data_IF_842226449182
#
_entry.id   IF_842226449182
#
_cell.length_a   1.000
_cell.length_b   1.000
_cell.length_c   1.000
_cell.angle_alpha   90.00
_cell.angle_beta   90.00
_cell.angle_gamma   90.00
#
_symmetry.space_group_name_H-M   'P 1'
#
loop_
_entity.id
_entity.type
_entity.pdbx_description
1 polymer ?
#
# COMPACT_ATOMS: atom_id res chain seq x y z
N UNK A 1 -24.03 16.32 -8.78
CA UNK A 1 -23.34 15.59 -8.19
C UNK A 1 -24.24 14.15 -7.65
N UNK A 2 -23.87 12.82 -8.34
CA UNK A 2 -24.61 11.42 -8.06
C UNK A 2 -25.76 11.35 -7.33
N UNK A 3 -26.02 11.90 -6.74
CA UNK A 3 -26.73 11.45 -5.00
C UNK A 3 -25.54 10.80 -4.05
N UNK A 4 -24.72 10.19 -4.45
CA UNK A 4 -23.62 9.79 -3.66
C UNK A 4 -22.79 11.05 -2.04
N UNK A 5 -23.74 11.54 -1.50
CA UNK A 5 -23.33 12.93 -0.62
C UNK A 5 -24.28 12.68 0.78
N UNK A 6 -23.64 12.85 1.91
CA UNK A 6 -24.29 13.25 2.98
C UNK A 6 -25.18 14.70 2.84
N UNK A 7 -26.17 15.17 3.70
CA UNK A 7 -26.44 16.37 3.64
C UNK A 7 -26.00 17.46 3.58
N UNK A 8 -24.32 17.06 4.11
CA UNK A 8 -23.17 17.84 3.99
C UNK A 8 -22.47 18.25 2.20
N UNK A 9 -23.06 17.04 1.17
CA UNK A 9 -22.07 16.65 0.05
C UNK A 9 -21.36 16.14 -0.10
N UNK A 10 -20.70 15.58 1.14
CA UNK A 10 -19.45 15.05 1.40
C UNK A 10 -19.49 13.40 1.04
N UNK A 11 -18.62 12.99 0.20
CA UNK A 11 -18.09 11.60 -0.07
C UNK A 11 -17.43 10.77 1.34
N UNK A 12 -18.98 10.31 1.50
CA UNK A 12 -18.55 9.33 2.91
C UNK A 12 -18.72 7.75 2.39
N UNK A 13 -17.79 7.17 3.67
CA UNK A 13 -17.40 6.03 2.93
C UNK A 13 -18.72 4.76 3.44
N UNK A 14 -18.82 4.04 2.06
CA UNK A 14 -20.15 3.15 2.69
C UNK A 14 -20.43 1.95 1.91
N UNK A 15 -21.08 1.04 2.37
CA UNK A 15 -21.31 -0.26 2.42
C UNK A 15 -22.39 -0.54 1.54
N UNK A 16 -22.15 -1.10 0.41
CA UNK A 16 -22.93 -1.64 -0.31
C UNK A 16 -23.40 -3.41 -0.94
N UNK A 17 -24.48 -3.86 -0.42
CA UNK A 17 -24.80 -4.98 -0.69
C UNK A 17 -24.82 -5.73 -2.18
N UNK A 18 -24.11 -6.38 -2.70
CA UNK A 18 -24.53 -6.81 -4.21
C UNK A 18 -24.19 -8.48 -4.10
N UNK A 19 -25.23 -9.08 -4.52
CA UNK A 19 -25.48 -10.56 -4.13
C UNK A 19 -24.26 -11.01 -5.59
N UNK A 20 -24.17 -12.31 -5.20
CA UNK A 20 -22.95 -13.16 -6.41
C UNK A 20 -24.06 -13.64 -7.13
N UNK A 21 -23.43 -13.13 -8.66
CA UNK A 21 -24.31 -13.09 -9.78
C UNK A 21 -24.70 -11.67 -10.22
N UNK A 22 -25.13 -10.65 -9.35
CA UNK A 22 -25.82 -9.81 -9.14
C UNK A 22 -24.62 -8.68 -10.16
N UNK A 23 -23.38 -8.99 -10.84
CA UNK A 23 -23.03 -7.98 -11.69
C UNK A 23 -21.99 -7.07 -10.62
N UNK A 24 -21.37 -7.52 -9.73
CA UNK A 24 -20.50 -6.69 -8.61
C UNK A 24 -19.25 -6.33 -9.53
N UNK A 25 -19.00 -7.18 -10.35
CA UNK A 25 -17.58 -6.62 -11.09
C UNK A 25 -18.08 -5.27 -11.98
N UNK A 26 -19.12 -5.25 -12.96
CA UNK A 26 -19.80 -4.15 -13.74
C UNK A 26 -19.81 -3.13 -12.66
N UNK A 27 -20.83 -3.18 -11.51
CA UNK A 27 -20.58 -2.30 -10.94
C UNK A 27 -19.45 -1.14 -10.38
N UNK A 28 -18.31 -2.17 -9.64
CA UNK A 28 -17.29 -2.10 -9.46
C UNK A 28 -16.49 -0.94 -10.57
N UNK A 29 -16.51 -1.71 -11.87
CA UNK A 29 -15.82 -1.09 -13.01
C UNK A 29 -16.82 0.57 -13.39
N UNK A 30 -17.65 0.54 -13.50
CA UNK A 30 -18.61 1.66 -13.71
C UNK A 30 -18.39 2.34 -13.14
N UNK A 31 -18.15 2.04 -11.17
CA UNK A 31 -17.82 3.34 -10.51
C UNK A 31 -16.47 3.81 -10.54
N UNK A 32 -15.79 2.63 -11.05
CA UNK A 32 -14.33 3.37 -10.85
C UNK A 32 -13.99 4.05 -11.94
N UNK A 33 -14.71 4.25 -13.11
CA UNK A 33 -14.87 4.71 -14.35
C UNK A 33 -15.11 6.01 -13.83
N UNK A 34 -16.17 6.17 -13.47
CA UNK A 34 -16.68 7.78 -12.97
C UNK A 34 -16.71 8.57 -11.87
N UNK A 35 -15.50 7.57 -10.96
CA UNK A 35 -14.94 8.39 -9.90
C UNK A 35 -13.60 8.68 -10.56
N UNK A 36 -13.31 7.95 -11.95
CA UNK A 36 -11.31 8.49 -12.41
C UNK A 36 -12.37 9.78 -13.45
N UNK A 37 -13.53 9.95 -14.12
CA UNK A 37 -13.91 10.70 -14.57
C UNK A 37 -13.90 12.03 -14.02
N UNK A 38 -14.19 12.46 -12.66
CA UNK A 38 -14.82 12.86 -11.66
C UNK A 38 -13.70 13.63 -10.84
N UNK A 39 -12.07 13.56 -11.61
CA UNK A 39 -11.13 13.89 -11.06
C UNK A 39 -10.21 13.00 -9.50
N UNK A 40 -10.79 11.81 -9.47
CA UNK A 40 -10.40 10.96 -8.56
C UNK A 40 -9.20 9.77 -9.16
N UNK A 41 -8.15 9.59 -8.24
CA UNK A 41 -7.16 8.39 -8.77
C UNK A 41 -7.89 7.05 -7.81
N UNK A 42 -8.49 5.95 -8.31
CA UNK A 42 -9.25 5.03 -8.19
C UNK A 42 -8.30 3.67 -7.67
N UNK A 43 -8.22 3.26 -6.37
CA UNK A 43 -7.84 1.71 -6.44
C UNK A 43 -8.99 0.74 -5.77
N UNK A 44 -9.10 -0.12 -6.77
CA UNK A 44 -9.67 -1.25 -6.81
C UNK A 44 -9.19 -2.35 -5.49
N UNK A 45 -9.42 -2.37 -4.22
CA UNK A 45 -9.16 -3.43 -4.02
C UNK A 45 -9.69 -5.07 -3.82
N UNK A 46 -9.23 -5.84 -4.45
CA UNK A 46 -9.49 -7.32 -4.29
C UNK A 46 -9.08 -8.29 -3.67
N UNK A 47 -9.45 -9.49 -2.87
CA UNK A 47 -9.37 -10.66 -2.45
C UNK A 47 -8.30 -11.17 -2.76
N UNK A 48 -8.51 -11.41 -4.16
CA UNK A 48 -7.01 -12.59 -5.50
C UNK A 48 -6.66 -11.65 -5.97
N UNK A 49 -5.46 -11.77 -6.74
CA UNK A 49 -4.97 -11.15 -7.80
C UNK A 49 -5.45 -11.87 -9.44
N UNK A 50 -6.08 -12.60 -9.32
CA UNK A 50 -6.80 -13.14 -10.54
C UNK A 50 -7.96 -12.57 -10.58
N UNK A 51 -8.82 -12.44 -10.03
CA UNK A 51 -10.69 -11.92 -9.43
C UNK A 51 -9.86 -10.31 -10.05
N UNK A 52 -9.05 -9.66 -9.59
CA UNK A 52 -8.58 -8.24 -9.72
C UNK A 52 -7.79 -8.19 -11.18
N UNK A 53 -7.28 -8.45 -11.61
CA UNK A 53 -6.99 -9.00 -13.27
C UNK A 53 -8.08 -9.31 -14.07
N UNK A 54 -8.91 -9.49 -13.95
CA UNK A 54 -10.02 -10.65 -14.37
C UNK A 54 -11.04 -9.55 -15.01
N UNK A 55 -11.04 -8.71 -13.77
CA UNK A 55 -11.92 -7.65 -13.72
C UNK A 55 -11.91 -6.16 -13.99
N UNK A 56 -10.30 -6.00 -14.17
CA UNK A 56 -9.35 -4.88 -14.80
C UNK A 56 -9.16 -4.63 -16.76
N UNK A 57 -8.83 -6.43 -16.70
CA UNK A 57 -9.38 -6.54 -18.24
C UNK A 57 -10.47 -6.47 -19.08
N UNK A 58 -11.92 -6.49 -18.44
CA UNK A 58 -13.12 -6.53 -18.27
C UNK A 58 -13.33 -5.69 -19.01
N UNK A 59 -12.62 -4.52 -18.29
CA UNK A 59 -13.07 -3.28 -18.12
C UNK A 59 -12.21 -1.85 -19.01
N UNK A 60 -10.97 -2.82 -19.24
CA UNK A 60 -10.06 -2.01 -19.61
C UNK A 60 -10.22 -1.38 -21.33
N UNK A 61 -11.32 -2.03 -22.23
CA UNK A 61 -11.25 -1.37 -22.87
C UNK A 61 -12.50 0.34 -22.61
N UNK A 62 -13.09 -0.13 -21.73
CA UNK A 62 -14.06 0.93 -21.25
C UNK A 62 -13.30 2.40 -20.73
N UNK A 63 -12.11 1.75 -20.18
CA UNK A 63 -10.80 2.57 -19.04
C UNK A 63 -10.24 3.50 -20.61
N UNK A 64 -9.95 2.77 -21.22
CA UNK A 64 -8.68 3.38 -22.75
C UNK A 64 -9.61 4.29 -23.32
N UNK A 65 -11.18 3.94 -23.59
CA UNK A 65 -12.07 4.48 -24.74
C UNK A 65 -12.33 6.01 -23.58
N UNK A 66 -11.95 5.97 -22.37
CA UNK A 66 -12.46 7.28 -21.50
C UNK A 66 -10.95 7.95 -21.40
N UNK A 67 -10.27 7.38 -21.58
CA UNK A 67 -8.88 8.05 -21.06
C UNK A 67 -8.33 7.54 -19.63
N UNK A 68 -9.24 6.71 -18.65
CA UNK A 68 -8.78 6.81 -17.58
C UNK A 68 -8.05 5.42 -16.88
N UNK A 69 -7.23 5.39 -17.82
CA UNK A 69 -6.13 4.26 -17.30
C UNK A 69 -5.61 4.02 -16.40
N UNK A 70 -5.19 5.45 -16.46
CA UNK A 70 -3.67 5.59 -15.50
C UNK A 70 -4.53 6.05 -14.69
N UNK A 71 -5.41 6.43 -14.06
CA UNK A 71 -6.32 6.66 -12.61
C UNK A 71 -6.79 5.86 -12.03
N UNK A 72 -6.73 4.34 -12.84
CA UNK A 72 -7.40 3.19 -12.20
C UNK A 72 -6.43 2.55 -11.91
N UNK A 73 -6.42 1.89 -10.96
CA UNK A 73 -5.95 0.96 -10.55
C UNK A 73 -6.35 -0.51 -9.29
N UNK A 74 -6.32 -1.66 -10.17
CA UNK A 74 -6.80 -2.74 -9.66
C UNK A 74 -5.52 -3.72 -9.08
N UNK A 75 -5.67 -3.88 -7.55
CA UNK A 75 -4.93 -4.94 -7.10
C UNK A 75 -5.47 -5.59 -5.89
N UNK A 76 -4.42 -6.35 -5.46
CA UNK A 76 -5.09 -7.12 -4.02
C UNK A 76 -4.63 -5.91 -2.60
N UNK A 77 -5.76 -6.46 -1.49
CA UNK A 77 -4.63 -5.27 -0.70
C UNK A 77 -4.03 -5.16 -0.29
N UNK A 78 -3.01 -5.87 -0.06
CA UNK A 78 -1.65 -6.25 0.38
C UNK A 78 -0.55 -5.11 -0.68
N UNK A 79 -0.62 -5.57 -1.95
CA UNK A 79 -0.28 -4.85 -3.17
C UNK A 79 -0.96 -3.18 -2.89
N UNK A 80 -1.91 -2.93 -2.95
CA UNK A 80 -2.38 -1.70 -2.87
C UNK A 80 -2.03 -1.33 -1.16
N UNK A 81 -1.77 -1.18 -0.60
CA UNK A 81 -0.70 -1.11 0.35
C UNK A 81 0.60 -0.91 0.16
N UNK A 82 1.23 -1.79 -0.32
CA UNK A 82 2.92 -1.76 -0.75
C UNK A 82 3.01 -0.55 -1.29
N UNK A 83 2.17 -0.78 -2.53
CA UNK A 83 2.38 1.05 -3.85
C UNK A 83 2.01 2.41 -2.59
N UNK A 84 1.21 2.19 -1.76
CA UNK A 84 0.73 3.44 -1.04
C UNK A 84 2.33 3.95 -0.43
N UNK A 85 2.78 3.07 0.49
CA UNK A 85 3.96 3.08 1.53
C UNK A 85 4.99 3.38 0.57
N UNK A 86 5.48 2.61 -0.62
CA UNK A 86 6.26 3.20 -1.31
C UNK A 86 6.29 4.23 -2.71
N UNK A 87 4.91 4.89 -2.50
CA UNK A 87 4.88 5.60 -3.17
C UNK A 87 5.64 7.00 -3.64
N UNK A 88 6.59 7.23 -2.69
CA UNK A 88 7.92 8.61 -2.72
C UNK A 88 8.99 7.67 -2.72
N UNK A 89 8.77 6.17 -3.50
CA UNK A 89 10.31 5.27 -3.40
C UNK A 89 10.49 3.92 -2.31
N UNK A 90 11.24 3.18 -2.44
CA UNK A 90 11.00 1.90 -1.53
C UNK A 90 11.92 2.34 -0.21
N UNK A 91 11.13 2.64 0.41
CA UNK A 91 10.90 2.89 2.02
C UNK A 91 11.74 2.07 2.79
N UNK A 92 11.96 0.81 2.26
CA UNK A 92 13.16 -0.02 3.28
C UNK A 92 14.17 0.02 2.10
N UNK A 93 14.31 0.55 1.35
CA UNK A 93 16.32 0.70 0.66
C UNK A 93 16.36 2.08 1.39
N UNK A 94 15.34 3.15 1.41
CA UNK A 94 15.65 4.27 1.85
C UNK A 94 15.74 4.25 3.37
N UNK A 95 15.96 3.39 4.55
CA UNK A 95 16.05 3.38 5.64
C UNK A 95 17.38 2.42 5.39
N UNK A 96 17.97 1.91 4.78
CA UNK A 96 18.60 0.80 4.49
C UNK A 96 19.81 1.81 4.46
N UNK A 97 19.84 2.61 3.26
CA UNK A 97 20.97 3.79 2.92
C UNK A 97 21.27 4.46 4.06
N UNK A 98 19.74 5.09 4.21
CA UNK A 98 20.34 5.95 5.62
C UNK A 98 20.68 5.89 6.49
N UNK A 99 20.74 4.48 7.37
CA UNK A 99 21.43 4.39 8.16
C UNK A 99 22.81 3.56 8.01
N UNK A 100 23.15 3.07 6.82
CA UNK A 100 24.45 2.84 6.35
C UNK A 100 25.11 4.06 5.84
N UNK A 101 24.67 4.85 4.93
CA UNK A 101 25.24 5.77 4.25
C UNK A 101 25.06 7.29 5.13
N UNK A 102 24.04 7.61 5.77
CA UNK A 102 24.19 8.71 6.41
C UNK A 102 23.01 9.55 5.46
N UNK A 103 23.22 9.53 3.94
CA UNK A 103 22.69 10.39 3.37
C UNK A 103 21.11 9.65 2.91
N UNK A 104 19.92 10.77 2.67
CA UNK A 104 18.93 10.29 2.71
C UNK A 104 18.51 10.90 1.24
N UNK A 105 18.56 10.08 0.19
CA UNK A 105 18.86 10.28 -1.15
C UNK A 105 17.35 10.93 -1.20
N UNK A 106 17.03 12.46 -0.68
CA UNK A 106 15.40 12.53 -1.37
C UNK A 106 15.36 12.83 -2.97
N UNK A 107 14.23 11.92 -2.81
CA UNK A 107 13.60 11.89 -4.19
C UNK A 107 12.27 13.38 -4.25
N UNK A 108 13.64 14.14 -5.85
CA UNK A 108 13.03 15.16 -5.76
C UNK A 108 11.22 14.90 -6.44
N UNK A 109 10.45 15.32 -5.30
CA UNK A 109 9.06 15.06 -5.69
C UNK A 109 8.41 16.26 -6.94
N UNK A 110 8.76 15.97 -7.89
CA UNK A 110 7.87 16.88 -8.67
C UNK A 110 6.79 17.64 -8.37
N UNK A 111 6.27 18.77 -8.42
CA UNK A 111 4.88 18.94 -8.09
C UNK A 111 3.93 18.73 -8.48
N UNK A 112 3.50 17.50 -8.63
CA UNK A 112 2.34 16.77 -9.49
C UNK A 112 1.15 17.46 -8.75
N UNK A 113 -0.03 18.13 -9.14
CA UNK A 113 -1.41 18.14 -8.25
C UNK A 113 -1.51 16.75 -8.30
N UNK A 114 -1.50 16.24 -6.71
CA UNK A 114 -2.29 15.02 -6.39
C UNK A 114 -3.94 15.06 -6.42
N UNK A 115 -4.10 13.68 -7.07
CA UNK A 115 -5.96 13.96 -6.95
C UNK A 115 -6.19 13.11 -6.04
N UNK A 116 -7.56 13.17 -5.51
CA UNK A 116 -8.09 12.70 -4.09
C UNK A 116 -8.39 11.40 -5.01
N UNK A 117 -7.76 10.64 -3.58
CA UNK A 117 -7.79 9.13 -3.69
C UNK A 117 -9.15 8.71 -3.33
N UNK A 118 -9.87 7.41 -4.35
CA UNK A 118 -10.72 6.68 -3.47
C UNK A 118 -10.37 5.08 -3.65
N UNK A 119 -10.60 4.43 -2.34
CA UNK A 119 -10.26 3.21 -2.13
C UNK A 119 -11.79 2.29 -2.78
N UNK A 120 -12.21 1.71 -3.46
CA UNK A 120 -13.27 0.49 -3.73
C UNK A 120 -12.83 -0.70 -3.25
N UNK A 121 -13.43 -1.71 -2.51
CA UNK A 121 -13.04 -2.96 -2.21
C UNK A 121 -14.34 -3.80 -2.69
N UNK A 122 -13.97 -4.56 -3.25
CA UNK A 122 -14.39 -5.84 -3.61
C UNK A 122 -14.45 -7.11 -1.85
N UNK A 123 -15.39 -7.95 -1.46
CA UNK A 123 -15.34 -8.82 -0.58
C UNK A 123 -15.21 -8.34 0.24
N UNK A 124 -16.01 -7.16 0.94
CA UNK A 124 -15.73 -6.81 2.23
C UNK A 124 -15.94 -7.70 3.40
N UNK A 125 -16.67 -8.71 3.66
CA UNK A 125 -16.61 -10.10 4.42
C UNK A 125 -14.83 -10.38 4.60
N UNK A 126 -14.48 -10.74 3.34
CA UNK A 126 -13.11 -10.78 3.36
C UNK A 126 -12.06 -9.89 4.58
N UNK A 127 -12.02 -8.72 3.98
CA UNK A 127 -11.90 -7.80 4.19
C UNK A 127 -11.28 -7.57 5.87
N UNK A 128 -12.86 -7.98 6.58
CA UNK A 128 -12.59 -8.39 8.12
C UNK A 128 -12.40 -9.76 8.61
N UNK A 129 -12.09 -10.69 7.72
CA UNK A 129 -11.38 -11.58 7.95
C UNK A 129 -10.25 -11.23 9.48
N UNK A 130 -9.98 -12.77 9.85
CA UNK A 130 -8.71 -12.01 11.04
C UNK A 130 -7.38 -12.39 10.06
N UNK A 131 -7.30 -12.59 8.79
CA UNK A 131 -6.01 -12.44 8.18
C UNK A 131 -5.50 -10.85 8.10
N UNK A 132 -6.63 -9.72 7.82
CA UNK A 132 -6.43 -9.00 7.30
C UNK A 132 -7.19 -8.14 8.83
N UNK A 133 -8.00 -7.48 9.21
CA UNK A 133 -8.84 -7.44 10.30
C UNK A 133 -8.31 -7.81 11.59
N UNK A 134 -7.14 -6.70 11.98
CA UNK A 134 -6.84 -7.10 13.21
C UNK A 134 -5.07 -7.15 12.97
N UNK A 135 -4.80 -7.46 12.15
CA UNK A 135 -3.31 -8.27 11.98
C UNK A 135 -2.59 -6.92 11.52
N UNK A 136 -1.39 -6.68 11.96
CA UNK A 136 -0.45 -5.87 11.74
C UNK A 136 0.46 -5.73 10.30
N UNK A 137 0.08 -4.56 9.68
CA UNK A 137 1.17 -4.12 8.70
C UNK A 137 2.22 -3.71 9.26
N UNK A 138 3.73 -4.33 9.02
CA UNK A 138 4.82 -4.59 9.95
C UNK A 138 5.86 -4.62 8.01
N UNK A 139 6.46 -3.02 8.02
CA UNK A 139 7.06 -2.89 6.84
C UNK A 139 8.43 -3.18 7.74
N UNK A 140 9.68 -3.75 7.65
CA UNK A 140 10.62 -3.62 8.37
C UNK A 140 11.86 -4.02 6.72
N UNK A 141 12.98 -3.29 7.06
CA UNK A 141 13.84 -3.21 6.74
C UNK A 141 15.14 -3.76 7.23
N UNK A 142 16.07 -4.83 6.17
CA UNK A 142 16.82 -5.79 6.87
C UNK A 142 18.28 -5.05 6.96
N UNK A 143 18.94 -4.90 8.05
CA UNK A 143 20.10 -4.01 7.76
C UNK A 143 21.48 -5.09 7.75
N UNK A 144 22.00 -5.36 6.43
CA UNK A 144 23.37 -6.70 6.64
C UNK A 144 24.32 -5.66 6.44
N UNK A 145 25.33 -5.77 7.74
CA UNK A 145 27.01 -4.76 7.52
C UNK A 145 27.35 -5.68 8.56
N UNK A 146 29.11 -6.18 8.33
CA UNK A 146 29.89 -7.16 8.91
C UNK A 146 29.83 -6.15 10.05
N UNK A 147 29.89 -5.30 10.37
CA UNK A 147 30.40 -4.68 11.84
C UNK A 147 29.50 -5.39 12.90
N UNK A 148 28.00 -5.09 12.43
CA UNK A 148 26.50 -6.01 13.42
C UNK A 148 27.11 -7.80 13.32
N UNK A 149 27.69 -8.06 12.61
CA UNK A 149 27.71 -9.43 13.00
C UNK A 149 28.91 -9.67 13.76
N UNK A 150 30.19 -9.07 13.65
CA UNK A 150 31.21 -8.91 14.46
C UNK A 150 30.98 -8.34 15.70
N UNK A 151 30.09 -7.16 16.37
CA UNK A 151 29.39 -7.03 17.49
C UNK A 151 28.77 -8.35 17.82
N UNK A 152 27.76 -8.84 17.20
CA UNK A 152 27.04 -9.64 17.66
C UNK A 152 28.00 -11.39 18.39
N UNK A 153 29.02 -11.26 17.46
CA UNK A 153 29.93 -12.32 17.80
C UNK A 153 30.75 -12.37 18.99
N UNK A 154 31.12 -10.61 19.05
CA UNK A 154 32.02 -9.97 20.08
C UNK A 154 30.99 -10.57 21.72
N UNK A 155 30.03 -10.14 21.59
CA UNK A 155 28.62 -10.17 23.07
C UNK A 155 28.90 -11.54 23.03
N UNK A 156 28.46 -12.68 21.85
CA UNK A 156 28.28 -13.83 22.37
C UNK A 156 29.56 -14.51 23.03
N UNK A 157 30.70 -13.99 22.69
CA UNK A 157 31.96 -14.61 23.30
C UNK A 157 32.16 -14.41 24.22
N UNK A 158 31.84 -12.99 24.80
CA UNK A 158 32.12 -12.81 26.12
C UNK A 158 30.57 -12.50 26.99
N UNK A 159 29.72 -13.58 26.83
CA UNK A 159 28.32 -13.45 26.87
C UNK A 159 28.50 -13.52 29.15
N UNK A 160 29.31 -14.61 29.69
CA UNK A 160 29.57 -14.52 30.55
C UNK A 160 30.38 -13.62 31.70
N UNK A 161 30.78 -12.54 30.87
CA UNK A 161 31.62 -11.51 31.82
C UNK A 161 30.57 -10.08 32.37
N UNK A 162 29.33 -10.34 31.97
CA UNK A 162 28.38 -9.19 32.40
C UNK A 162 29.07 -8.19 31.94
N UNK A 163 29.22 -8.09 30.24
CA UNK A 163 29.05 -7.04 29.74
C UNK A 163 28.06 -5.80 29.39
N UNK A 164 28.69 -4.75 29.62
CA UNK A 164 27.35 -3.50 29.78
C UNK A 164 28.20 -2.95 28.47
N UNK A 165 27.33 -1.41 28.46
CA UNK A 165 27.17 -0.82 27.23
C UNK A 165 28.28 -0.07 27.25
N UNK A 166 28.96 0.58 28.16
CA UNK A 166 30.37 1.21 28.34
C UNK A 166 31.38 0.70 27.66
N UNK A 167 31.52 -0.61 28.14
CA UNK A 167 32.39 -1.64 27.86
C UNK A 167 32.43 -1.83 26.48
N UNK A 168 31.58 -2.35 25.63
CA UNK A 168 31.41 -2.44 24.14
C UNK A 168 31.52 -1.23 23.27
N UNK A 169 31.36 0.14 24.12
CA UNK A 169 31.33 1.26 23.85
C UNK A 169 33.18 1.44 23.24
N UNK A 170 33.67 1.13 24.39
CA UNK A 170 35.07 1.31 24.16
C UNK A 170 35.97 0.34 23.24
N UNK A 171 35.39 -0.51 22.56
CA UNK A 171 35.83 -1.44 21.60
C UNK A 171 35.68 -1.18 20.38
N UNK A 172 34.90 -0.04 19.96
CA UNK A 172 34.92 0.52 18.73
C UNK A 172 35.32 1.57 18.45
#
# INVERSE_FOLDING_TARGET
MLGIGDKKEELTNNLVQIGTGEGKSVTLGATATILALLGFDVRCACYSEYLSQRDYKGFLPVFESLGVVQYIRYGTFNKLCEDMINRNGNIRQMVEEFILNGSSSAAQSGQRIERAKILLIDEVDIFFSRDFYGNVYTPSASLRDPTITSLISYIWTQRKSNLNLNQIKATA
#
